data_IF_774168657387
#
_entry.id   IF_774168657387
#
_cell.length_a   1.000
_cell.length_b   1.000
_cell.length_c   1.000
_cell.angle_alpha   90.00
_cell.angle_beta   90.00
_cell.angle_gamma   90.00
#
_symmetry.space_group_name_H-M   'P 1'
#
loop_
_entity.id
_entity.type
_entity.pdbx_description
1 polymer ?
#
# COMPACT_ATOMS: atom_id res chain seq x y z
N UNK A 1 -61.15 3.56 0.81
CA UNK A 1 -60.18 2.38 1.90
C UNK A 1 -59.21 1.94 0.98
N UNK A 2 -57.88 2.01 0.25
CA UNK A 2 -57.37 1.80 -1.11
C UNK A 2 -56.60 0.49 -0.79
N UNK A 3 -57.81 -0.77 -1.33
CA UNK A 3 -57.55 -2.42 -1.59
C UNK A 3 -55.88 -1.97 -2.30
N UNK A 4 -54.63 -2.34 -2.06
CA UNK A 4 -53.42 -2.41 -2.70
C UNK A 4 -53.64 -3.82 -3.45
N UNK A 5 -53.56 -3.48 -5.17
CA UNK A 5 -53.81 -4.58 -5.50
C UNK A 5 -52.68 -5.63 -5.83
N UNK A 6 -52.68 -7.13 -5.35
CA UNK A 6 -51.91 -7.89 -5.60
C UNK A 6 -50.90 -7.58 -6.72
N UNK A 7 -49.59 -7.39 -6.55
CA UNK A 7 -48.36 -7.81 -7.10
C UNK A 7 -48.83 -9.04 -7.71
N UNK A 8 -48.72 -8.31 -9.35
CA UNK A 8 -48.63 -9.99 -10.30
C UNK A 8 -47.61 -11.09 -9.89
N UNK A 9 -48.00 -12.55 -10.65
CA UNK A 9 -47.09 -13.32 -10.08
C UNK A 9 -45.37 -13.00 -10.67
N UNK A 10 -46.01 -12.32 -11.82
CA UNK A 10 -43.89 -11.75 -12.79
C UNK A 10 -43.26 -11.44 -11.53
N UNK A 11 -43.82 -10.37 -10.80
CA UNK A 11 -43.21 -8.92 -10.17
C UNK A 11 -42.46 -9.68 -9.16
N UNK A 12 -43.72 -11.22 -7.96
CA UNK A 12 -43.47 -12.07 -7.80
C UNK A 12 -41.63 -12.41 -7.30
N UNK A 13 -41.88 -13.40 -9.09
CA UNK A 13 -40.31 -14.24 -9.27
C UNK A 13 -39.27 -13.04 -9.59
N UNK A 14 -39.15 -12.05 -10.43
CA UNK A 14 -38.84 -10.56 -10.42
C UNK A 14 -38.28 -10.63 -9.43
N UNK A 15 -38.51 -10.47 -8.10
CA UNK A 15 -38.54 -9.80 -6.74
C UNK A 15 -37.80 -11.02 -5.67
N UNK A 16 -38.39 -12.07 -5.77
CA UNK A 16 -37.34 -13.70 -5.41
C UNK A 16 -36.05 -13.58 -6.38
N UNK A 17 -35.87 -13.39 -7.36
CA UNK A 17 -34.51 -14.28 -8.63
C UNK A 17 -33.54 -12.69 -7.87
N UNK A 18 -33.96 -11.10 -7.78
CA UNK A 18 -33.12 -10.16 -7.57
C UNK A 18 -32.71 -10.51 -5.80
N UNK A 19 -33.59 -11.05 -4.95
CA UNK A 19 -32.86 -11.14 -3.50
C UNK A 19 -32.17 -12.16 -3.42
N UNK A 20 -32.29 -13.40 -4.58
CA UNK A 20 -31.32 -14.80 -4.51
C UNK A 20 -30.21 -13.91 -4.80
N UNK A 21 -29.88 -13.18 -6.18
CA UNK A 21 -28.72 -12.88 -7.01
C UNK A 21 -28.20 -11.79 -5.52
N UNK A 22 -28.66 -11.21 -5.36
CA UNK A 22 -28.21 -10.14 -4.04
C UNK A 22 -27.57 -10.83 -3.08
N UNK A 23 -28.27 -12.24 -2.36
CA UNK A 23 -27.60 -13.00 -1.39
C UNK A 23 -26.32 -13.47 -1.82
N UNK A 24 -26.25 -13.92 -2.91
CA UNK A 24 -25.06 -14.48 -3.64
C UNK A 24 -24.08 -13.70 -3.65
N UNK A 25 -24.15 -12.37 -4.09
CA UNK A 25 -23.37 -11.86 -4.27
C UNK A 25 -23.16 -11.02 -3.20
N UNK A 26 -23.39 -10.51 -2.19
CA UNK A 26 -23.00 -10.60 -0.74
C UNK A 26 -22.32 -11.45 -0.35
N UNK A 27 -22.50 -12.61 -0.42
CA UNK A 27 -21.92 -14.02 -0.06
C UNK A 27 -20.41 -14.17 -0.41
N UNK A 28 -20.32 -14.32 -1.91
CA UNK A 28 -19.30 -13.98 -2.73
C UNK A 28 -17.88 -12.94 -2.36
N UNK A 29 -18.53 -11.66 -2.46
CA UNK A 29 -18.28 -10.43 -2.38
C UNK A 29 -17.47 -10.80 -0.44
N UNK A 30 -18.22 -11.11 0.54
CA UNK A 30 -17.44 -11.30 1.55
C UNK A 30 -16.83 -12.26 2.17
N UNK A 31 -16.72 -13.15 1.24
CA UNK A 31 -15.66 -13.87 1.12
C UNK A 31 -14.40 -13.59 0.33
N UNK A 32 -14.54 -13.12 -0.55
CA UNK A 32 -13.11 -12.30 -1.39
C UNK A 32 -12.78 -11.25 -0.30
N UNK A 33 -13.26 -10.68 0.13
CA UNK A 33 -12.90 -9.31 1.02
C UNK A 33 -12.52 -9.96 2.43
N UNK A 34 -12.95 -11.13 2.81
CA UNK A 34 -12.27 -11.77 3.86
C UNK A 34 -10.92 -12.68 3.41
N UNK A 35 -10.66 -13.00 2.21
CA UNK A 35 -9.47 -13.16 2.16
C UNK A 35 -8.58 -12.18 1.58
N UNK A 36 -8.58 -11.26 1.06
CA UNK A 36 -8.11 -9.75 1.02
C UNK A 36 -7.44 -9.48 1.81
N UNK A 37 -8.42 -9.17 3.24
CA UNK A 37 -7.71 -8.62 4.35
C UNK A 37 -6.91 -9.49 4.68
N UNK A 38 -7.00 -10.52 4.86
CA UNK A 38 -6.54 -11.50 6.36
C UNK A 38 -5.32 -11.27 6.15
N UNK A 39 -4.29 -10.53 5.38
CA UNK A 39 -2.64 -10.68 5.74
C UNK A 39 -2.65 -9.87 6.41
N UNK A 40 -3.50 -8.52 6.53
CA UNK A 40 -2.97 -6.94 7.01
C UNK A 40 -2.77 -6.27 5.98
N UNK A 41 -2.32 -4.92 6.11
CA UNK A 41 -1.74 -3.78 5.75
C UNK A 41 -0.44 -3.45 5.32
N UNK A 42 0.25 -2.75 4.97
CA UNK A 42 1.72 -2.29 5.48
C UNK A 42 1.50 -0.58 5.56
N UNK A 43 1.67 -0.81 7.18
CA UNK A 43 2.01 0.57 7.41
C UNK A 43 3.31 1.13 7.45
N UNK A 44 3.18 2.59 6.72
CA UNK A 44 4.56 3.24 6.63
C UNK A 44 4.64 4.77 7.60
N UNK A 45 5.50 4.53 8.16
CA UNK A 45 5.74 6.21 8.74
C UNK A 45 6.70 6.65 8.49
N UNK A 46 6.58 8.06 7.94
CA UNK A 46 7.56 8.66 7.66
C UNK A 46 7.61 10.10 8.54
N UNK A 47 8.71 9.44 9.39
CA UNK A 47 9.05 10.92 10.26
C UNK A 47 10.56 11.39 10.02
N UNK A 48 11.08 12.14 10.99
CA UNK A 48 12.20 12.85 10.75
C UNK A 48 13.35 12.47 12.51
N UNK A 49 13.96 12.25 12.64
CA UNK A 49 14.92 11.68 13.95
C UNK A 49 16.32 12.29 13.69
N UNK A 50 16.14 13.74 14.69
CA UNK A 50 17.69 14.30 14.43
C UNK A 50 18.34 14.85 13.32
N UNK A 51 16.57 15.03 12.75
CA UNK A 51 17.19 16.26 10.89
C UNK A 51 17.54 15.32 10.32
N UNK A 52 17.48 13.77 9.91
CA UNK A 52 17.59 12.73 9.50
C UNK A 52 15.79 12.13 9.04
N UNK A 53 15.89 12.01 7.93
CA UNK A 53 14.22 11.69 7.42
C UNK A 53 14.40 10.43 7.75
N UNK A 54 13.43 9.33 8.02
CA UNK A 54 13.73 8.17 8.23
C UNK A 54 11.94 7.61 7.87
N UNK A 55 11.69 6.29 7.07
CA UNK A 55 11.18 5.55 6.32
C UNK A 55 10.77 4.28 7.37
N UNK A 56 10.07 4.68 8.48
CA UNK A 56 9.74 2.93 9.49
C UNK A 56 8.54 2.62 8.72
N UNK A 57 9.02 0.99 8.44
CA UNK A 57 7.71 0.00 7.86
C UNK A 57 7.13 -0.85 8.65
N UNK A 58 5.98 -0.94 9.08
CA UNK A 58 5.44 -2.01 10.35
C UNK A 58 4.95 -2.93 9.29
N UNK A 59 4.65 -3.91 9.85
CA UNK A 59 3.71 -5.29 9.49
C UNK A 59 3.60 -6.26 10.85
N UNK A 60 2.54 -5.99 11.19
CA UNK A 60 1.98 -7.30 12.75
C UNK A 60 2.49 -8.68 12.19
N UNK A 61 2.17 -9.24 11.13
CA UNK A 61 2.94 -10.42 11.15
C UNK A 61 3.97 -10.88 10.54
N UNK A 62 4.51 -9.79 9.52
CA UNK A 62 5.94 -9.80 8.90
C UNK A 62 7.03 -9.58 9.78
N UNK A 63 6.98 -8.39 10.73
CA UNK A 63 7.92 -7.90 11.04
C UNK A 63 7.71 -7.85 12.79
N UNK A 64 6.78 -8.12 13.15
CA UNK A 64 5.88 -8.35 14.86
C UNK A 64 6.30 -6.91 15.20
N UNK A 65 6.78 -6.26 16.24
CA UNK A 65 6.55 -5.25 17.16
C UNK A 65 7.90 -4.38 16.54
N UNK A 66 8.70 -5.16 15.73
CA UNK A 66 9.74 -3.81 15.37
C UNK A 66 10.19 -3.87 13.99
N UNK A 67 9.86 -2.51 13.69
CA UNK A 67 9.84 -1.81 12.62
C UNK A 67 11.09 -2.11 12.06
N UNK A 68 11.42 -2.22 10.19
CA UNK A 68 12.42 -1.72 9.62
C UNK A 68 12.04 -0.29 9.28
N UNK A 69 13.65 0.37 9.64
CA UNK A 69 13.92 1.71 9.73
C UNK A 69 14.56 2.02 8.23
N UNK A 70 14.26 2.52 7.23
CA UNK A 70 15.07 3.13 6.03
C UNK A 70 15.49 4.70 6.69
N UNK A 71 17.05 4.95 6.73
CA UNK A 71 17.19 6.51 7.27
C UNK A 71 18.02 6.94 5.64
N UNK A 72 17.64 8.65 6.04
CA UNK A 72 18.18 9.10 4.22
C UNK A 72 18.89 9.87 4.70
N UNK A 73 20.09 9.93 4.94
CA UNK A 73 21.05 10.89 5.88
C UNK A 73 21.41 11.95 4.63
N UNK A 74 21.32 13.34 4.33
CA UNK A 74 21.35 14.47 3.89
C UNK A 74 20.14 15.21 3.21
N UNK A 75 19.01 14.02 3.07
CA UNK A 75 18.12 14.42 2.18
C UNK A 75 16.98 15.52 3.19
N UNK A 76 16.00 16.02 2.06
CA UNK A 76 14.97 16.77 2.55
C UNK A 76 13.88 16.53 2.85
N UNK A 77 12.46 16.28 3.43
CA UNK A 77 11.38 16.11 3.15
C UNK A 77 10.61 16.86 2.29
N UNK A 78 9.54 16.79 1.10
CA UNK A 78 9.04 18.18 0.85
C UNK A 78 8.26 19.05 1.28
N UNK A 79 8.05 17.96 2.77
CA UNK A 79 6.86 18.21 3.60
C UNK A 79 7.53 18.37 5.20
N UNK A 80 6.93 19.08 6.05
CA UNK A 80 7.51 19.57 6.97
C UNK A 80 6.96 18.77 8.11
N UNK A 81 5.34 18.67 8.13
CA UNK A 81 4.36 17.77 9.17
C UNK A 81 4.51 16.45 9.18
N UNK A 82 5.51 16.12 9.75
CA UNK A 82 5.96 14.64 10.21
C UNK A 82 6.18 14.58 11.49
N UNK A 83 5.48 13.45 12.34
CA UNK A 83 5.65 12.26 11.38
C UNK A 83 3.98 11.94 10.80
N UNK A 84 3.87 11.18 9.72
CA UNK A 84 2.81 11.11 8.96
C UNK A 84 2.54 9.42 9.07
N UNK A 85 1.51 8.78 9.11
CA UNK A 85 1.49 7.46 8.98
C UNK A 85 0.41 6.94 7.67
N UNK A 86 0.85 6.39 7.00
CA UNK A 86 0.14 5.69 5.67
C UNK A 86 -0.36 4.06 6.00
N UNK A 87 -1.39 4.01 6.01
CA UNK A 87 -1.69 2.71 5.72
C UNK A 87 -2.34 2.24 4.81
N UNK A 88 -2.05 1.35 4.08
CA UNK A 88 -1.98 0.69 2.61
C UNK A 88 -2.82 -0.38 2.87
N UNK A 89 -4.54 -0.32 2.95
CA UNK A 89 -5.20 -1.05 3.22
C UNK A 89 -6.20 -0.80 1.83
N UNK A 90 -6.04 -0.04 0.65
CA UNK A 90 -6.76 0.75 -0.49
C UNK A 90 -5.49 1.72 -1.26
N UNK A 91 -5.52 1.57 -2.51
CA UNK A 91 -5.03 2.01 -3.38
C UNK A 91 -4.46 3.86 -3.32
N UNK A 92 -3.74 4.43 -2.36
CA UNK A 92 -3.30 5.12 -2.22
C UNK A 92 -2.03 5.46 -3.26
N UNK A 93 -2.39 6.34 -4.01
CA UNK A 93 -1.87 7.04 -5.23
C UNK A 93 -1.16 8.30 -4.59
N UNK A 94 -1.73 9.38 -4.13
CA UNK A 94 -1.20 10.67 -3.72
C UNK A 94 0.29 10.61 -3.70
N UNK A 95 1.14 11.78 -3.52
CA UNK A 95 2.49 12.13 -3.70
C UNK A 95 3.24 11.92 -1.72
N UNK A 96 3.75 10.92 -1.10
CA UNK A 96 3.72 11.03 -0.08
C UNK A 96 5.10 11.77 0.29
N UNK A 97 5.44 12.14 1.79
CA UNK A 97 6.44 13.17 2.34
C UNK A 97 7.97 12.91 1.61
N UNK A 98 8.16 11.92 1.15
CA UNK A 98 9.63 11.38 0.64
C UNK A 98 9.67 11.03 -1.03
N UNK A 99 8.33 11.59 -1.54
CA UNK A 99 8.12 11.45 -2.81
C UNK A 99 6.85 10.68 -3.30
N UNK A 100 6.83 10.41 -4.79
CA UNK A 100 5.23 9.90 -5.33
C UNK A 100 5.27 8.19 -4.96
N UNK A 101 4.17 7.70 -4.67
CA UNK A 101 3.56 6.10 -5.12
C UNK A 101 4.42 5.88 -6.14
N UNK A 102 5.00 4.66 -7.06
CA UNK A 102 5.06 4.53 -8.19
C UNK A 102 4.37 3.86 -8.47
N UNK A 103 3.44 2.33 -7.46
CA UNK A 103 2.94 0.98 -7.95
C UNK A 103 2.65 0.91 -6.43
N UNK A 104 1.52 -0.01 -6.98
CA UNK A 104 0.73 0.00 -5.26
C UNK A 104 -0.35 -1.47 -5.74
N UNK A 105 -0.18 -2.65 -5.28
CA UNK A 105 -1.17 -3.63 -5.70
C UNK A 105 -1.46 -4.36 -4.16
N UNK A 106 -2.80 -3.65 -3.93
CA UNK A 106 -3.87 -3.80 -2.58
C UNK A 106 -4.90 -4.88 -2.62
N UNK A 107 -4.70 -5.92 -3.84
CA UNK A 107 -5.96 -6.78 -4.32
C UNK A 107 -5.34 -7.91 -3.51
N UNK A 108 -4.57 -8.18 -2.57
CA UNK A 108 -4.76 -8.66 -1.79
C UNK A 108 -3.74 -8.31 -0.51
N UNK A 109 -3.96 -8.23 0.60
CA UNK A 109 -2.54 -7.50 1.69
C UNK A 109 -2.08 -8.88 1.60
N UNK A 110 -0.74 -8.22 2.58
CA UNK A 110 -0.54 -6.62 2.33
C UNK A 110 0.27 -6.15 0.91
N UNK A 111 0.39 -7.19 -0.06
CA UNK A 111 0.42 -6.29 -1.50
C UNK A 111 1.46 -5.84 -1.93
N UNK A 112 2.05 -5.19 -2.45
CA UNK A 112 3.09 -4.32 -2.66
C UNK A 112 2.65 -3.36 -2.90
N UNK A 113 4.06 -2.33 -2.45
CA UNK A 113 3.86 -1.15 -2.84
C UNK A 113 4.97 -0.48 -3.33
N UNK A 114 5.40 0.45 -3.78
CA UNK A 114 6.71 0.81 -4.38
C UNK A 114 6.69 2.31 -4.51
N UNK A 115 7.54 2.92 -3.45
CA UNK A 115 7.87 4.65 -3.15
C UNK A 115 9.17 4.65 -4.07
N UNK A 116 9.01 6.02 -4.69
CA UNK A 116 10.25 7.24 -4.66
C UNK A 116 10.21 7.73 -3.96
N UNK A 117 11.49 7.42 -3.11
CA UNK A 117 12.01 8.31 -1.85
C UNK A 117 13.67 9.10 -2.21
N UNK A 118 13.04 9.89 -2.84
CA UNK A 118 14.24 10.81 -3.05
C UNK A 118 15.43 10.63 -3.70
N UNK A 119 13.92 9.63 -4.80
CA UNK A 119 15.48 9.35 -5.84
C UNK A 119 16.08 7.46 -5.54
N UNK A 120 15.49 7.33 -4.61
CA UNK A 120 15.65 6.03 -4.34
C UNK A 120 14.39 5.57 -4.58
N UNK A 121 14.36 4.26 -5.42
CA UNK A 121 13.21 3.13 -5.48
C UNK A 121 12.80 2.51 -4.07
N UNK A 122 12.38 2.48 -3.26
CA UNK A 122 11.41 1.21 -2.42
C UNK A 122 10.75 0.71 -2.68
N UNK A 123 10.64 -0.63 -2.89
CA UNK A 123 9.74 -1.78 -3.11
C UNK A 123 9.88 -2.94 -1.80
N UNK A 124 8.57 -2.73 -1.69
CA UNK A 124 8.23 -3.33 -0.33
C UNK A 124 7.10 -4.54 -0.51
N UNK A 125 7.27 -5.48 -0.65
CA UNK A 125 6.96 -6.76 -1.36
C UNK A 125 6.57 -7.96 0.05
N UNK A 126 5.36 -8.95 0.12
CA UNK A 126 5.53 -9.95 1.68
C UNK A 126 6.67 -10.33 1.81
N UNK A 127 7.43 -11.33 0.44
CA UNK A 127 8.78 -11.94 0.27
C UNK A 127 10.08 -11.18 1.15
N UNK A 128 10.06 -9.98 0.37
CA UNK A 128 11.63 -9.53 1.21
C UNK A 128 10.96 -7.70 0.81
N UNK A 129 12.36 -6.94 1.11
CA UNK A 129 12.36 -5.61 0.83
C UNK A 129 13.33 -5.21 -0.03
N UNK A 130 12.83 -4.30 -1.44
CA UNK A 130 13.86 -4.43 -2.41
C UNK A 130 14.40 -2.85 -2.28
N UNK A 131 15.20 -2.21 -2.07
CA UNK A 131 16.12 -1.25 -2.11
C UNK A 131 17.09 -0.98 -3.31
N UNK A 132 16.63 0.03 -4.19
CA UNK A 132 17.23 0.35 -5.48
C UNK A 132 17.66 -1.20 -6.36
N UNK A 133 16.58 -1.92 -6.47
CA UNK A 133 16.46 -2.89 -7.55
C UNK A 133 17.09 -4.21 -6.63
N UNK A 134 17.93 -3.89 -5.22
CA UNK A 134 18.32 -4.39 -4.79
C UNK A 134 17.94 -5.31 -3.22
N UNK A 135 17.74 -7.02 -3.63
CA UNK A 135 16.66 -7.77 -2.52
C UNK A 135 17.61 -7.21 -0.25
N UNK A 136 16.75 -6.99 -0.24
CA UNK A 136 17.34 -6.95 1.32
C UNK A 136 15.97 -7.74 2.10
N UNK A 137 16.61 -8.47 2.59
CA UNK A 137 15.61 -9.84 3.35
C UNK A 137 14.83 -9.06 4.68
N UNK A 138 13.52 -9.31 4.63
CA UNK A 138 13.40 -8.73 6.01
C UNK A 138 13.79 -9.28 7.49
N UNK A 139 14.08 -8.03 8.24
CA UNK A 139 14.49 -8.39 9.71
C UNK A 139 14.12 -7.23 10.47
N UNK A 140 13.62 -7.73 11.64
CA UNK A 140 12.94 -7.19 12.32
C UNK A 140 13.55 -5.97 12.90
N UNK A 141 13.27 -5.05 13.53
CA UNK A 141 14.40 -3.82 13.99
C UNK A 141 15.58 -3.57 13.52
N UNK A 142 15.89 -3.89 11.93
CA UNK A 142 17.01 -3.65 11.01
C UNK A 142 16.65 -1.70 10.87
N UNK A 143 17.66 -1.36 11.02
CA UNK A 143 18.08 -0.09 11.10
C UNK A 143 18.97 -0.03 9.31
N UNK A 144 18.55 0.80 8.09
CA UNK A 144 19.37 0.74 7.17
C UNK A 144 19.15 2.12 6.64
N UNK A 145 20.43 2.41 6.40
CA UNK A 145 20.78 3.76 6.05
C UNK A 145 21.32 4.06 4.65
N UNK A 146 20.29 4.78 3.91
CA UNK A 146 20.32 5.11 2.62
C UNK A 146 20.84 6.09 2.23
N UNK A 147 22.56 5.96 1.30
CA UNK A 147 23.01 6.91 1.19
C UNK A 147 22.84 8.11 -0.43
N UNK A 148 22.55 9.17 -0.40
CA UNK A 148 22.29 9.62 -1.69
C UNK A 148 23.48 9.60 -2.73
N UNK A 149 24.36 8.64 -2.73
CA UNK A 149 25.59 8.30 -3.51
C UNK A 149 24.99 7.09 -4.37
N UNK A 150 23.92 5.87 -3.15
CA UNK A 150 23.61 5.24 -3.85
C UNK A 150 22.67 5.10 -4.97
N UNK A 151 22.01 5.96 -5.31
CA UNK A 151 20.87 6.79 -6.12
C UNK A 151 21.14 5.64 -7.29
N UNK A 152 19.87 4.92 -7.88
CA UNK A 152 20.40 4.02 -9.60
C UNK A 152 19.93 5.10 -9.73
N UNK A 153 20.88 5.42 -11.33
CA UNK A 153 20.76 6.26 -12.81
C UNK A 153 19.21 6.40 -13.51
N UNK A 154 18.80 7.25 -13.65
CA UNK A 154 17.61 7.56 -14.17
C UNK A 154 17.42 6.72 -15.09
N UNK A 155 18.01 5.87 -15.61
CA UNK A 155 17.82 5.16 -17.11
C UNK A 155 17.41 4.04 -16.53
N UNK A 156 18.24 3.66 -15.64
CA UNK A 156 18.01 1.97 -15.04
C UNK A 156 16.15 2.33 -14.52
N UNK A 157 16.41 2.96 -14.10
CA UNK A 157 14.98 3.27 -13.57
C UNK A 157 13.64 2.90 -14.45
N UNK A 158 14.06 4.16 -15.85
CA UNK A 158 13.47 4.05 -16.91
C UNK A 158 13.07 2.85 -17.50
N UNK A 159 14.24 1.91 -18.07
CA UNK A 159 14.12 0.59 -18.41
C UNK A 159 12.99 -0.61 -17.29
N UNK A 160 13.19 -0.29 -15.99
CA UNK A 160 12.12 -1.11 -15.22
C UNK A 160 10.59 -0.42 -15.13
N UNK A 161 10.73 0.52 -16.10
CA UNK A 161 9.59 1.50 -15.43
C UNK A 161 9.16 2.06 -14.25
N UNK A 162 10.40 2.24 -13.35
CA UNK A 162 9.90 2.75 -12.28
C UNK A 162 10.78 4.06 -12.23
N UNK A 163 10.81 4.51 -13.20
CA UNK A 163 11.28 6.16 -13.71
C UNK A 163 10.18 7.05 -13.03
N UNK A 164 10.07 7.78 -12.24
CA UNK A 164 9.29 9.18 -12.25
C UNK A 164 9.70 9.95 -13.17
N UNK A 165 8.53 10.55 -13.83
CA UNK A 165 8.33 11.92 -14.72
C UNK A 165 8.60 13.33 -14.15
N UNK A 166 8.38 13.49 -13.13
CA UNK A 166 8.24 14.56 -12.45
C UNK A 166 6.64 14.88 -12.91
N UNK A 167 5.40 14.71 -12.49
CA UNK A 167 4.02 15.42 -12.68
C UNK A 167 3.75 15.71 -11.48
#
# INVERSE_FOLDING_TARGET
MNESEPLPPSAKRLFATFIATLFIYVTLYGACEMKRRKGGPWNLTFATSNGVPELRIEHPRLLGPLPVTLRFPGETPSRADLPITAVFNQPITNAMPFGPVIFVDNTVLPGTITLNCFGHVVEIVPRTLYLDLHEVAWVAGTNIEVSAASKPPPEKLRTKGQGWTGR
#
